data_IF_316891703157
#
_entry.id   IF_316891703157
#
_cell.length_a   1.000
_cell.length_b   1.000
_cell.length_c   1.000
_cell.angle_alpha   90.00
_cell.angle_beta   90.00
_cell.angle_gamma   90.00
#
_symmetry.space_group_name_H-M   'P 1'
#
loop_
_entity.id
_entity.type
_entity.pdbx_description
1 polymer ?
#
# COMPACT_ATOMS: atom_id res chain seq x y z
N UNK A 1 -8.81 21.50 37.05
CA UNK A 1 -9.03 22.41 35.37
C UNK A 1 -8.56 23.93 35.36
N UNK A 2 -7.96 24.41 35.98
CA UNK A 2 -7.33 25.58 36.23
C UNK A 2 -5.56 25.22 35.66
N UNK A 3 -5.21 24.17 36.46
CA UNK A 3 -3.82 23.82 36.20
C UNK A 3 -3.71 23.05 34.92
N UNK A 4 -4.93 22.06 34.89
CA UNK A 4 -4.84 21.23 33.32
C UNK A 4 -5.04 22.10 32.12
N UNK A 5 -6.00 22.91 31.93
CA UNK A 5 -6.28 24.54 30.70
C UNK A 5 -4.80 24.87 30.62
N UNK A 6 -3.63 25.16 31.90
CA UNK A 6 -2.61 25.86 31.79
C UNK A 6 -1.02 25.01 31.16
N UNK A 7 -1.49 23.59 31.64
CA UNK A 7 -0.60 22.66 30.90
C UNK A 7 -0.45 22.67 28.97
N UNK A 8 -1.72 22.61 29.31
CA UNK A 8 -2.52 22.15 27.34
C UNK A 8 -1.79 23.57 26.90
N UNK A 9 -2.15 24.90 27.57
CA UNK A 9 -1.69 25.97 26.91
C UNK A 9 -0.02 26.32 26.74
N UNK A 10 0.92 26.17 27.55
CA UNK A 10 1.85 26.03 27.70
C UNK A 10 2.82 24.96 26.74
N UNK A 11 2.34 24.06 26.31
CA UNK A 11 2.35 22.93 25.31
C UNK A 11 1.40 22.48 24.12
N UNK A 12 1.22 23.37 23.34
CA UNK A 12 0.07 22.56 22.38
C UNK A 12 0.36 21.28 22.03
N UNK A 13 1.31 21.35 22.05
CA UNK A 13 1.78 19.49 21.74
C UNK A 13 1.07 18.31 22.87
N UNK A 14 0.99 18.67 24.05
CA UNK A 14 0.59 18.21 24.61
C UNK A 14 -1.07 17.76 25.27
N UNK A 15 -1.79 19.16 24.65
CA UNK A 15 -3.15 19.05 24.33
C UNK A 15 -3.49 18.05 23.11
N UNK A 16 -2.81 18.43 22.12
CA UNK A 16 -2.79 17.34 21.06
C UNK A 16 -2.52 15.77 21.20
N UNK A 17 -1.75 15.98 22.00
CA UNK A 17 -1.67 14.20 22.47
C UNK A 17 -2.64 13.56 23.42
N UNK A 18 -3.23 14.61 24.16
CA UNK A 18 -4.09 14.15 25.40
C UNK A 18 -5.92 14.20 24.14
N UNK A 19 -5.81 14.57 23.39
CA UNK A 19 -7.40 14.77 22.14
C UNK A 19 -6.60 13.31 21.33
N UNK A 20 -5.62 13.12 21.02
CA UNK A 20 -5.77 11.66 20.34
C UNK A 20 -5.74 10.90 21.31
N UNK A 21 -5.12 10.76 22.21
CA UNK A 21 -5.63 9.55 23.15
C UNK A 21 -7.04 9.52 23.89
N UNK A 22 -7.69 10.28 23.82
CA UNK A 22 -9.31 10.52 24.14
C UNK A 22 -9.87 10.00 22.94
N UNK A 23 -9.97 10.65 21.50
CA UNK A 23 -10.05 9.91 20.42
C UNK A 23 -10.08 8.44 19.97
N UNK A 24 -8.99 7.86 20.33
CA UNK A 24 -8.35 6.45 20.73
C UNK A 24 -9.57 5.89 21.85
N UNK A 25 -9.31 6.18 22.70
CA UNK A 25 -10.29 5.44 23.69
C UNK A 25 -12.04 5.34 22.98
N UNK A 26 -12.33 6.71 22.90
CA UNK A 26 -13.60 6.19 22.33
C UNK A 26 -13.24 6.04 20.71
N UNK A 27 -12.49 5.24 20.45
CA UNK A 27 -12.77 4.56 19.20
C UNK A 27 -12.99 3.05 19.03
N UNK A 28 -11.44 2.94 19.92
CA UNK A 28 -11.71 1.46 20.56
C UNK A 28 -13.24 0.92 21.29
N UNK A 29 -13.33 1.85 22.31
CA UNK A 29 -15.31 1.73 22.84
C UNK A 29 -16.35 2.10 20.97
N UNK A 30 -16.07 2.61 20.79
CA UNK A 30 -17.18 2.30 19.18
C UNK A 30 -16.98 0.99 18.55
N UNK A 31 -15.89 0.67 18.30
CA UNK A 31 -15.34 -0.31 17.87
C UNK A 31 -15.96 -1.89 18.61
N UNK A 32 -15.86 -1.83 19.77
CA UNK A 32 -16.57 -2.97 20.52
C UNK A 32 -17.86 -2.41 20.80
N UNK A 33 -18.61 -1.57 20.56
CA UNK A 33 -19.82 -1.40 20.39
C UNK A 33 -20.29 -2.02 19.31
N UNK A 34 -19.70 -1.50 17.56
CA UNK A 34 -20.56 -2.28 16.91
C UNK A 34 -20.14 -4.02 17.00
N UNK A 35 -19.54 -4.54 17.54
CA UNK A 35 -19.24 -5.60 17.58
C UNK A 35 -20.15 -6.28 17.96
N UNK A 36 -20.75 -5.96 19.41
CA UNK A 36 -21.88 -6.03 20.42
C UNK A 36 -23.01 -5.71 19.67
N UNK A 37 -23.23 -4.75 18.93
CA UNK A 37 -24.67 -4.56 18.06
C UNK A 37 -24.55 -5.37 16.99
N UNK A 38 -23.18 -6.34 16.48
CA UNK A 38 -23.97 -7.20 15.78
C UNK A 38 -23.96 -8.47 16.13
N UNK A 39 -23.17 -9.05 17.64
CA UNK A 39 -23.92 -10.19 18.22
C UNK A 39 -25.21 -10.35 18.40
N UNK A 40 -25.72 -9.00 18.50
CA UNK A 40 -27.04 -8.55 19.02
C UNK A 40 -28.41 -8.34 17.95
N UNK A 41 -27.59 -7.89 16.71
CA UNK A 41 -28.79 -8.66 15.76
C UNK A 41 -28.37 -10.22 15.20
N UNK A 42 -27.36 -10.64 15.06
CA UNK A 42 -27.66 -12.10 15.33
C UNK A 42 -28.60 -12.56 15.66
N UNK A 43 -28.55 -12.23 17.42
CA UNK A 43 -29.46 -12.87 18.21
C UNK A 43 -30.48 -12.24 17.82
N UNK A 44 -31.14 -11.51 17.59
CA UNK A 44 -32.25 -11.39 17.10
C UNK A 44 -32.82 -11.84 15.84
N UNK A 45 -32.04 -11.49 14.82
CA UNK A 45 -32.54 -12.42 13.25
C UNK A 45 -32.75 -13.79 13.94
N UNK A 46 -31.86 -14.71 14.65
CA UNK A 46 -31.73 -16.51 15.42
C UNK A 46 -33.45 -16.26 15.78
N UNK A 47 -33.79 -15.04 16.72
CA UNK A 47 -35.01 -15.58 17.58
C UNK A 47 -36.04 -15.03 16.61
N UNK A 48 -36.07 -13.74 15.82
CA UNK A 48 -36.74 -13.82 14.41
C UNK A 48 -37.15 -14.97 13.74
N UNK A 49 -36.08 -15.40 12.96
CA UNK A 49 -35.85 -16.63 12.34
C UNK A 49 -37.18 -18.11 13.35
N UNK A 50 -36.60 -18.31 14.65
CA UNK A 50 -37.18 -19.42 15.19
C UNK A 50 -38.61 -19.06 15.29
N UNK A 51 -38.85 -17.85 15.54
CA UNK A 51 -40.54 -17.35 15.73
C UNK A 51 -41.24 -17.83 14.05
N UNK A 52 -40.60 -17.03 13.27
CA UNK A 52 -40.89 -17.21 11.85
C UNK A 52 -41.26 -19.04 11.47
N UNK A 53 -40.05 -19.72 11.81
CA UNK A 53 -40.19 -21.43 11.56
C UNK A 53 -41.25 -21.78 12.54
N UNK A 54 -41.86 -21.38 13.79
CA UNK A 54 -42.28 -21.88 14.32
C UNK A 54 -44.12 -21.35 14.81
N UNK A 55 -43.97 -20.76 13.42
CA UNK A 55 -45.33 -19.89 13.59
C UNK A 55 -45.34 -19.32 11.78
N UNK A 56 -45.79 -20.46 11.04
CA UNK A 56 -46.20 -20.45 9.61
C UNK A 56 -47.31 -19.67 9.24
N UNK A 57 -48.18 -19.39 10.10
CA UNK A 57 -49.75 -18.90 9.52
C UNK A 57 -49.65 -17.66 9.44
N UNK A 58 -49.03 -17.11 10.18
CA UNK A 58 -48.40 -15.46 10.98
C UNK A 58 -47.69 -14.91 9.48
N UNK A 59 -47.36 -15.41 8.90
CA UNK A 59 -46.47 -14.63 7.82
C UNK A 59 -47.20 -13.69 6.79
N UNK A 60 -46.39 -12.43 7.24
CA UNK A 60 -47.30 -11.09 6.06
C UNK A 60 -47.25 -10.96 4.79
N UNK A 61 -48.19 -11.24 4.14
CA UNK A 61 -48.65 -11.03 2.85
C UNK A 61 -47.04 -11.02 1.98
N UNK A 62 -47.07 -9.69 2.04
CA UNK A 62 -45.84 -8.67 1.77
C UNK A 62 -43.91 -9.47 1.73
N UNK A 63 -43.92 -10.59 2.63
CA UNK A 63 -42.87 -11.33 2.90
C UNK A 63 -42.33 -12.01 1.47
N UNK A 64 -43.09 -12.71 0.71
CA UNK A 64 -42.71 -13.16 -0.53
C UNK A 64 -42.31 -13.02 -1.40
N UNK A 65 -43.31 -11.57 -1.61
CA UNK A 65 -42.51 -9.95 -2.88
C UNK A 65 -41.21 -9.67 -2.08
N UNK A 66 -40.99 -9.10 -0.88
CA UNK A 66 -39.95 -8.83 -0.54
C UNK A 66 -38.39 -9.65 -0.68
N UNK A 67 -39.01 -10.94 -0.38
CA UNK A 67 -37.83 -11.71 -0.38
C UNK A 67 -37.42 -12.10 -2.12
N UNK A 68 -38.47 -12.48 -2.60
CA UNK A 68 -38.41 -12.06 -4.21
C UNK A 68 -37.34 -11.20 -4.92
N UNK A 69 -37.89 -9.69 -4.75
CA UNK A 69 -37.01 -8.39 -4.36
C UNK A 69 -35.57 -8.26 -4.28
N UNK A 70 -35.47 -8.73 -2.81
CA UNK A 70 -34.21 -8.90 -2.24
C UNK A 70 -33.35 -9.82 -2.97
N UNK A 71 -33.88 -10.87 -3.20
CA UNK A 71 -32.88 -12.34 -4.01
C UNK A 71 -32.57 -11.60 -5.74
N UNK A 72 -33.39 -10.83 -6.04
CA UNK A 72 -33.69 -10.09 -7.53
C UNK A 72 -32.02 -9.23 -7.61
N UNK A 73 -32.09 -8.70 -6.14
CA UNK A 73 -31.37 -7.09 -6.38
C UNK A 73 -30.07 -7.81 -5.78
N UNK A 74 -30.42 -9.08 -4.64
CA UNK A 74 -28.54 -9.57 -4.48
C UNK A 74 -28.40 -10.66 -5.44
N UNK A 75 -29.17 -10.81 -6.73
CA UNK A 75 -28.29 -11.25 -7.81
C UNK A 75 -27.94 -10.67 -8.89
N UNK A 76 -28.43 -9.10 -8.96
CA UNK A 76 -27.83 -8.58 -9.68
C UNK A 76 -26.61 -8.07 -8.94
N UNK A 77 -26.68 -7.64 -7.48
CA UNK A 77 -25.43 -7.67 -7.03
C UNK A 77 -24.23 -8.46 -7.48
N UNK A 78 -24.64 -9.42 -6.81
CA UNK A 78 -23.61 -10.86 -7.35
C UNK A 78 -23.06 -10.42 -8.76
N UNK A 79 -23.73 -10.49 -9.14
CA UNK A 79 -23.35 -10.33 -11.30
C UNK A 79 -22.54 -8.99 -11.26
N UNK A 80 -22.67 -7.80 -10.62
CA UNK A 80 -22.28 -6.82 -10.78
C UNK A 80 -20.69 -6.69 -9.80
N UNK A 81 -20.94 -8.14 -8.80
CA UNK A 81 -19.58 -8.05 -8.10
C UNK A 81 -18.45 -8.93 -8.56
N UNK A 82 -19.40 -9.68 -9.80
CA UNK A 82 -18.24 -10.99 -10.66
C UNK A 82 -17.79 -10.32 -11.69
N UNK A 83 -18.05 -8.98 -12.51
CA UNK A 83 -18.20 -8.00 -12.88
C UNK A 83 -16.68 -7.02 -12.30
N UNK A 84 -16.92 -7.00 -11.24
CA UNK A 84 -15.81 -6.38 -10.68
C UNK A 84 -14.81 -6.92 -10.82
N UNK A 85 -14.63 -8.37 -10.00
CA UNK A 85 -13.59 -9.22 -9.83
C UNK A 85 -13.00 -9.25 -11.13
N UNK A 86 -13.75 -9.81 -12.40
CA UNK A 86 -13.12 -9.81 -13.58
C UNK A 86 -12.20 -8.32 -14.37
N UNK A 87 -13.43 -7.68 -13.70
CA UNK A 87 -11.69 -6.29 -14.18
C UNK A 87 -10.66 -6.22 -13.10
N UNK A 88 -11.18 -6.64 -12.16
CA UNK A 88 -9.79 -6.28 -11.00
C UNK A 88 -8.56 -7.34 -11.36
N UNK A 89 -9.06 -8.64 -12.09
CA UNK A 89 -8.16 -9.71 -12.74
C UNK A 89 -7.31 -9.35 -13.85
N UNK A 90 -8.19 -8.41 -14.48
CA UNK A 90 -7.83 -7.97 -16.01
C UNK A 90 -6.65 -6.79 -15.80
N UNK A 91 -6.79 -6.03 -14.58
CA UNK A 91 -5.91 -5.09 -13.91
C UNK A 91 -4.63 -5.46 -13.15
N UNK A 92 -4.83 -7.09 -12.48
CA UNK A 92 -3.59 -7.41 -11.76
C UNK A 92 -3.03 -8.38 -13.19
N UNK A 93 -3.30 -8.70 -14.46
CA UNK A 93 -2.81 -9.07 -15.58
C UNK A 93 -1.79 -8.22 -16.03
N UNK A 94 -2.18 -6.87 -16.59
CA UNK A 94 -1.48 -5.71 -16.93
C UNK A 94 -0.76 -5.16 -15.94
N UNK A 95 -1.00 -5.08 -14.75
CA UNK A 95 0.19 -4.76 -13.63
C UNK A 95 1.50 -5.81 -13.70
N UNK A 96 0.85 -7.28 -14.16
CA UNK A 96 2.41 -8.29 -14.29
C UNK A 96 2.83 -7.82 -15.69
N UNK A 97 2.20 -7.43 -16.39
CA UNK A 97 3.18 -6.93 -17.89
C UNK A 97 3.60 -6.08 -17.58
N UNK A 98 3.38 -4.72 -17.05
CA UNK A 98 3.80 -4.00 -16.58
C UNK A 98 5.31 -4.28 -16.11
N UNK A 99 5.24 -4.70 -15.06
CA UNK A 99 6.29 -5.58 -14.16
C UNK A 99 7.56 -5.99 -15.09
N UNK A 100 6.87 -6.86 -16.25
CA UNK A 100 7.71 -7.68 -17.07
C UNK A 100 8.64 -6.63 -17.73
N UNK A 101 7.47 -5.63 -18.24
CA UNK A 101 8.76 -4.51 -18.76
C UNK A 101 9.43 -3.53 -18.32
N UNK A 102 9.10 -3.77 -17.24
CA UNK A 102 9.65 -2.81 -15.85
C UNK A 102 11.38 -3.61 -15.93
N UNK A 103 10.93 -4.73 -16.06
CA UNK A 103 12.27 -5.61 -15.17
C UNK A 103 12.88 -5.78 -16.62
N UNK A 104 12.78 -5.82 -17.73
CA UNK A 104 13.57 -5.60 -19.37
C UNK A 104 13.93 -4.76 -19.26
N UNK A 105 13.13 -3.64 -18.79
CA UNK A 105 14.17 -2.11 -18.93
C UNK A 105 15.32 -2.18 -17.75
N UNK A 106 15.36 -2.40 -16.50
CA UNK A 106 16.46 -2.81 -15.93
C UNK A 106 17.39 -3.03 -16.49
N UNK A 107 17.55 -4.49 -16.72
CA UNK A 107 18.14 -5.46 -17.71
C UNK A 107 18.76 -4.39 -18.71
N UNK A 108 18.16 -3.91 -19.64
CA UNK A 108 18.41 -3.57 -20.80
C UNK A 108 19.66 -1.52 -20.08
N UNK A 109 18.99 -1.22 -18.55
CA UNK A 109 20.12 -0.24 -18.20
C UNK A 109 21.26 -0.95 -17.25
N UNK A 110 21.35 -2.34 -17.18
CA UNK A 110 22.22 -2.89 -16.54
C UNK A 110 23.19 -2.93 -17.62
N UNK A 111 22.90 -3.51 -18.33
CA UNK A 111 23.62 -3.40 -19.59
C UNK A 111 24.51 -2.42 -20.53
N UNK A 112 23.70 -1.46 -20.21
CA UNK A 112 24.34 0.27 -20.90
C UNK A 112 25.20 0.70 -19.78
N UNK A 113 25.08 0.63 -18.12
CA UNK A 113 26.02 0.86 -17.15
C UNK A 113 27.41 -0.12 -16.98
N UNK A 114 26.90 -1.10 -17.48
CA UNK A 114 28.34 -2.50 -17.58
C UNK A 114 29.42 -1.53 -18.55
N UNK A 115 28.54 -1.52 -19.82
CA UNK A 115 29.30 -1.09 -21.10
C UNK A 115 30.14 0.53 -20.73
N UNK A 116 29.08 1.56 -19.99
CA UNK A 116 29.69 2.71 -19.62
C UNK A 116 30.73 2.41 -18.27
N UNK A 117 30.77 1.66 -17.89
CA UNK A 117 31.84 1.41 -16.99
C UNK A 117 32.99 0.49 -17.74
N UNK A 118 33.20 -0.24 -18.59
CA UNK A 118 33.96 -0.84 -19.45
C UNK A 118 35.07 0.12 -20.10
N UNK A 119 33.93 1.28 -21.05
CA UNK A 119 34.55 2.46 -21.25
C UNK A 119 35.37 3.34 -20.40
N UNK A 120 34.82 3.59 -19.25
CA UNK A 120 35.39 4.67 -18.90
C UNK A 120 36.71 4.13 -17.72
N UNK A 121 36.90 2.84 -17.95
CA UNK A 121 38.12 2.14 -16.92
C UNK A 121 38.75 2.48 -18.21
N UNK A 122 38.63 2.37 -19.74
CA UNK A 122 39.46 2.28 -20.38
C UNK A 122 40.25 3.72 -20.85
N UNK A 123 39.16 4.61 -21.02
CA UNK A 123 39.61 5.95 -20.84
C UNK A 123 40.43 6.38 -19.97
N UNK A 124 40.34 5.70 -18.56
CA UNK A 124 41.04 6.18 -17.18
C UNK A 124 42.42 5.26 -17.70
N UNK A 125 42.42 4.22 -18.18
CA UNK A 125 43.85 3.34 -18.59
C UNK A 125 44.90 4.52 -19.25
N UNK A 126 44.05 4.61 -20.44
CA UNK A 126 44.57 5.80 -21.69
C UNK A 126 45.40 7.17 -20.95
N UNK A 127 44.58 7.49 -20.14
CA UNK A 127 44.51 8.54 -19.45
C UNK A 127 46.14 8.89 -18.29
N UNK A 128 46.27 7.26 -17.78
CA UNK A 128 47.38 7.13 -17.13
C UNK A 128 48.61 6.75 -17.80
N UNK A 129 48.21 6.24 -19.27
CA UNK A 129 49.72 5.95 -19.84
C UNK A 129 49.89 7.34 -21.06
N UNK A 130 49.27 8.31 -21.19
CA UNK A 130 49.37 9.33 -21.68
C UNK A 130 50.39 10.49 -20.76
N UNK A 131 50.02 10.32 -18.74
CA UNK A 131 50.59 10.94 -18.32
C UNK A 131 51.96 10.25 -17.47
N UNK A 132 51.88 9.10 -17.53
CA UNK A 132 53.51 8.42 -17.84
C UNK A 132 54.13 8.81 -19.03
N UNK A 133 54.16 8.94 -19.79
CA UNK A 133 54.61 9.64 -21.50
C UNK A 133 54.90 10.68 -20.63
N UNK A 134 53.83 11.64 -20.28
CA UNK A 134 54.11 12.66 -20.09
C UNK A 134 55.31 13.12 -18.77
N UNK A 135 54.84 12.29 -18.00
CA UNK A 135 55.89 11.87 -17.04
C UNK A 135 57.43 11.64 -16.81
N UNK A 136 57.95 10.91 -17.95
CA UNK A 136 58.90 10.63 -18.36
C UNK A 136 60.08 12.02 -19.30
N UNK A 137 58.79 12.52 -20.07
CA UNK A 137 59.22 13.67 -20.84
C UNK A 137 59.61 14.74 -19.87
N UNK A 138 59.00 14.75 -18.85
CA UNK A 138 59.60 16.14 -17.90
C UNK A 138 60.59 15.90 -16.70
N UNK A 139 60.16 14.23 -16.56
CA UNK A 139 61.35 13.98 -15.70
C UNK A 139 62.78 13.39 -15.74
N UNK A 140 62.55 12.87 -17.20
CA UNK A 140 63.80 12.21 -17.58
C UNK A 140 65.01 13.38 -18.03
N UNK A 141 65.19 14.85 -17.08
CA UNK A 141 66.24 15.09 -17.88
C UNK A 141 67.40 15.60 -16.39
N UNK A 142 67.40 14.56 -15.53
CA UNK A 142 68.10 14.89 -14.42
C UNK A 142 68.79 14.01 -14.12
N UNK A 143 69.34 12.62 -14.95
CA UNK A 143 70.34 11.60 -15.13
C UNK A 143 71.48 11.29 -15.91
N UNK A 144 72.05 12.06 -16.80
CA UNK A 144 72.94 11.99 -17.63
C UNK A 144 74.04 13.37 -17.75
N UNK A 145 74.71 13.71 -16.61
CA UNK A 145 75.22 14.70 -16.29
C UNK A 145 76.22 14.72 -14.91
N UNK A 146 76.55 13.51 -14.42
CA UNK A 146 77.75 12.95 -13.76
C UNK A 146 78.21 11.91 -13.42
N UNK A 147 79.24 11.53 -14.42
CA UNK A 147 80.88 11.43 -14.41
C UNK A 147 81.31 10.69 -15.79
#
# INVERSE_FOLDING_TARGET
MQEFVRIVSENPLIGIGIAFAALLVLYFFFMKLVKYALILFIIAVAIAGYFYFRYPEDRPANLGEAIEKALTESSRALEKGKEVLDKGREMINKGKEALEKGKEIVEKGKVVLEKGIDRGKEAVEKGKGAADEIGKIIGGEKETRSR
#
